data_IF_048716067434
#
_entry.id   IF_048716067434
#
_cell.length_a   1.000
_cell.length_b   1.000
_cell.length_c   1.000
_cell.angle_alpha   90.00
_cell.angle_beta   90.00
_cell.angle_gamma   90.00
#
_symmetry.space_group_name_H-M   'P 1'
#
loop_
_entity.id
_entity.type
_entity.pdbx_description
1 polymer ?
#
# COMPACT_ATOMS: atom_id res chain seq x y z
N UNK A 1 33.39 11.28 16.91
CA UNK A 1 31.86 11.73 16.74
C UNK A 1 31.26 10.44 16.23
N UNK A 2 30.48 10.33 16.89
CA UNK A 2 29.11 9.48 16.73
C UNK A 2 28.20 9.45 15.49
N UNK A 3 28.01 8.26 14.52
CA UNK A 3 26.94 8.87 13.36
C UNK A 3 25.81 8.41 13.85
N UNK A 4 25.07 9.28 14.71
CA UNK A 4 23.66 8.50 15.19
C UNK A 4 22.68 8.37 14.00
N UNK A 5 22.47 6.66 14.08
CA UNK A 5 21.33 6.29 12.90
C UNK A 5 20.31 6.95 13.34
N UNK A 6 19.20 7.57 11.96
CA UNK A 6 17.92 7.71 12.72
C UNK A 6 17.43 6.12 13.61
N UNK A 7 17.07 6.36 14.55
CA UNK A 7 16.15 5.66 15.08
C UNK A 7 14.84 5.16 14.10
N UNK A 8 15.04 3.98 13.50
CA UNK A 8 14.25 3.60 11.84
C UNK A 8 12.97 3.73 12.64
N UNK A 9 11.91 3.83 12.21
CA UNK A 9 10.13 3.11 12.45
C UNK A 9 10.11 1.79 13.50
N UNK A 10 11.13 1.40 13.14
CA UNK A 10 11.33 -0.74 13.80
C UNK A 10 10.74 -0.79 12.14
N UNK A 11 10.28 -2.62 12.41
CA UNK A 11 10.23 -3.15 11.37
C UNK A 11 8.77 -3.89 11.58
N UNK A 12 8.13 -3.71 12.63
CA UNK A 12 7.08 -4.22 12.88
C UNK A 12 5.91 -3.43 12.79
N UNK A 13 4.45 -3.60 12.27
CA UNK A 13 3.17 -2.91 11.79
C UNK A 13 2.26 -3.48 11.82
N UNK A 14 1.23 -2.57 12.73
CA UNK A 14 0.04 -3.05 12.79
C UNK A 14 -1.12 -2.36 11.39
N UNK A 15 -1.44 -3.08 10.84
CA UNK A 15 -2.92 -2.99 9.68
C UNK A 15 -3.53 -2.06 10.48
N UNK A 16 -4.69 -0.85 10.19
CA UNK A 16 -5.61 0.07 10.89
C UNK A 16 -6.54 0.33 9.43
N UNK A 17 -7.49 -0.14 9.29
CA UNK A 17 -8.39 -0.18 7.78
C UNK A 17 -9.68 0.92 8.74
N UNK A 18 -9.30 1.97 8.47
CA UNK A 18 -10.51 3.16 8.20
C UNK A 18 -11.89 3.12 6.88
N UNK A 19 -11.92 2.15 6.92
CA UNK A 19 -13.17 1.92 5.83
C UNK A 19 -12.61 0.73 4.69
N UNK A 20 -13.98 0.48 4.16
CA UNK A 20 -13.46 -0.73 2.70
C UNK A 20 -12.43 -0.15 1.61
N UNK A 21 -11.58 -1.03 1.71
CA UNK A 21 -10.78 -1.34 0.64
C UNK A 21 -10.90 -2.07 -0.26
N UNK A 22 -11.33 -3.18 -0.09
CA UNK A 22 -11.99 -4.31 -0.78
C UNK A 22 -10.44 -5.17 -1.15
N UNK A 23 -9.83 -5.22 -0.38
CA UNK A 23 -8.41 -5.88 -0.37
C UNK A 23 -7.14 -5.45 -1.15
N UNK A 24 -7.48 -3.99 -1.97
CA UNK A 24 -6.45 -3.13 -2.10
C UNK A 24 -5.03 -3.14 -2.12
N UNK A 25 -5.00 -2.83 -0.51
CA UNK A 25 -4.49 -2.50 0.60
C UNK A 25 -3.39 -3.51 0.63
N UNK A 26 -3.88 -4.80 0.61
CA UNK A 26 -3.37 -6.37 0.72
C UNK A 26 -1.89 -6.11 -0.12
N UNK A 27 -1.65 -5.26 -1.51
CA UNK A 27 -0.71 -5.20 -2.40
C UNK A 27 0.88 -4.49 -1.53
N UNK A 28 0.52 -3.60 -0.52
CA UNK A 28 1.10 -2.34 0.37
C UNK A 28 1.76 -3.68 1.36
N UNK A 29 1.28 -4.18 2.06
CA UNK A 29 1.42 -5.26 2.92
C UNK A 29 2.23 -5.97 2.76
N UNK A 30 1.96 -7.08 1.39
CA UNK A 30 2.78 -7.81 1.25
C UNK A 30 3.77 -7.58 0.96
N UNK A 31 4.40 -6.24 0.01
CA UNK A 31 5.31 -5.69 -0.57
C UNK A 31 6.18 -5.55 0.75
N UNK A 32 5.64 -4.73 1.53
CA UNK A 32 6.50 -4.21 2.98
C UNK A 32 7.03 -5.67 3.85
N UNK A 33 6.15 -6.98 3.77
CA UNK A 33 6.59 -8.39 3.92
C UNK A 33 7.78 -9.11 3.36
N UNK A 34 7.33 -8.80 1.83
CA UNK A 34 8.82 -8.92 1.21
C UNK A 34 10.07 -8.39 1.03
N UNK A 35 9.88 -6.87 1.73
CA UNK A 35 11.22 -6.28 2.35
C UNK A 35 11.68 -6.46 3.23
N UNK A 36 11.06 -7.42 4.56
CA UNK A 36 11.43 -7.72 5.70
C UNK A 36 11.07 -6.80 6.77
N UNK A 37 9.72 -6.18 6.55
CA UNK A 37 8.70 -5.88 7.92
C UNK A 37 8.08 -7.32 8.34
N UNK A 38 7.71 -6.51 9.02
CA UNK A 38 6.38 -7.70 9.70
C UNK A 38 4.80 -7.32 10.62
N UNK A 39 4.16 -7.76 9.63
CA UNK A 39 2.66 -7.20 9.98
C UNK A 39 2.66 -8.05 11.46
N UNK A 40 1.83 -7.58 12.61
CA UNK A 40 1.27 -8.00 13.56
C UNK A 40 -0.03 -8.00 13.89
N UNK A 41 -0.72 -9.35 14.58
CA UNK A 41 -2.10 -8.73 15.11
C UNK A 41 -2.25 -8.35 15.89
N UNK A 42 -1.51 -7.61 16.57
CA UNK A 42 -2.18 -6.20 17.86
C UNK A 42 -1.28 -5.26 17.94
N UNK A 43 -2.22 -3.80 18.20
CA UNK A 43 -1.46 -2.45 18.32
C UNK A 43 -0.46 -2.55 19.32
N UNK A 44 -0.41 -3.36 20.67
CA UNK A 44 0.82 -3.26 21.43
C UNK A 44 2.13 -3.92 20.60
N UNK A 45 2.07 -4.89 19.98
CA UNK A 45 3.19 -5.60 19.60
C UNK A 45 3.92 -5.19 18.31
N UNK A 46 3.26 -3.10 18.03
CA UNK A 46 4.22 -3.13 16.68
C UNK A 46 4.93 -1.68 16.90
N UNK A 47 5.87 -1.64 16.03
CA UNK A 47 6.60 -0.17 16.14
C UNK A 47 5.77 0.72 15.64
N UNK A 48 5.12 0.60 14.43
CA UNK A 48 4.54 1.90 14.08
C UNK A 48 2.84 1.02 13.46
N UNK A 49 2.11 2.40 13.21
CA UNK A 49 1.10 1.54 12.43
C UNK A 49 1.23 2.12 11.03
N UNK A 50 0.39 0.92 9.91
CA UNK A 50 -0.12 1.22 8.71
C UNK A 50 -1.40 1.48 8.64
N UNK A 51 -1.92 2.72 8.44
CA UNK A 51 -3.21 3.07 8.36
C UNK A 51 -3.47 3.44 7.02
N UNK A 52 -4.55 2.65 6.33
CA UNK A 52 -5.15 2.70 5.12
C UNK A 52 -6.44 3.09 5.28
N UNK A 53 -6.53 4.37 4.66
CA UNK A 53 -7.42 5.63 4.35
C UNK A 53 -8.34 5.53 2.89
N UNK A 54 -9.32 4.66 2.69
CA UNK A 54 -10.11 4.98 1.61
C UNK A 54 -11.06 6.21 1.36
N UNK A 55 -10.73 7.10 0.54
CA UNK A 55 -11.88 7.90 -0.07
C UNK A 55 -12.88 7.61 0.34
N UNK A 56 -14.16 7.96 -0.06
CA UNK A 56 -15.27 7.75 0.73
C UNK A 56 -16.30 9.40 0.64
N UNK A 57 -16.21 10.18 1.46
CA UNK A 57 -16.64 11.20 1.32
C UNK A 57 -16.24 12.55 0.74
N UNK A 58 -14.55 12.92 1.65
CA UNK A 58 -13.97 14.09 1.19
C UNK A 58 -12.79 14.03 1.96
N UNK A 59 -11.76 13.92 1.99
CA UNK A 59 -10.01 13.87 1.53
C UNK A 59 -9.83 14.21 3.16
N UNK A 60 -10.46 15.50 3.69
CA UNK A 60 -10.13 16.00 5.16
C UNK A 60 -11.14 15.35 5.86
N UNK A 61 -12.18 15.01 6.00
CA UNK A 61 -13.47 14.38 7.08
C UNK A 61 -12.95 12.75 6.74
N UNK A 62 -12.80 11.71 5.42
CA UNK A 62 -12.19 10.56 6.22
C UNK A 62 -10.91 10.28 6.26
N UNK A 63 -9.91 11.44 6.05
CA UNK A 63 -8.91 11.31 7.46
C UNK A 63 -8.89 11.93 8.28
N UNK A 64 -9.55 13.00 9.07
CA UNK A 64 -10.01 13.40 10.62
C UNK A 64 -10.56 11.93 11.55
N UNK A 65 -11.50 11.29 10.42
CA UNK A 65 -12.56 9.99 11.10
C UNK A 65 -11.06 9.17 11.13
N UNK A 66 -10.04 8.75 9.86
CA UNK A 66 -9.05 7.87 10.44
C UNK A 66 -8.11 7.96 11.27
N UNK A 67 -7.97 9.08 11.47
CA UNK A 67 -7.04 9.57 12.73
C UNK A 67 -7.15 9.42 14.28
N UNK A 68 -8.79 9.79 14.11
CA UNK A 68 -9.41 9.44 15.64
C UNK A 68 -9.05 8.31 16.10
N UNK A 69 -9.04 7.40 15.61
CA UNK A 69 -9.17 6.09 16.06
C UNK A 69 -7.72 5.17 16.19
N UNK A 70 -6.61 6.08 16.37
CA UNK A 70 -5.29 5.88 16.50
C UNK A 70 -4.46 6.58 17.50
N UNK A 71 -3.57 5.71 18.40
CA UNK A 71 -3.25 6.50 19.57
C UNK A 71 -2.23 7.49 19.18
N UNK A 72 -2.18 8.86 20.07
CA UNK A 72 -1.11 9.25 19.50
C UNK A 72 0.76 9.35 19.64
N UNK A 73 0.54 8.15 20.86
CA UNK A 73 1.80 8.11 20.87
C UNK A 73 3.03 6.84 20.09
N UNK A 74 1.82 6.16 19.38
CA UNK A 74 3.03 5.51 18.56
C UNK A 74 2.46 5.91 17.39
N UNK A 75 4.19 6.34 15.97
CA UNK A 75 4.17 6.45 15.30
C UNK A 75 3.09 5.38 13.78
N UNK A 76 3.04 6.30 12.58
CA UNK A 76 1.67 5.95 11.58
C UNK A 76 2.19 6.30 10.38
N UNK A 77 2.06 5.47 9.72
CA UNK A 77 1.90 6.17 8.34
C UNK A 77 0.93 6.05 7.89
N UNK A 78 0.15 6.88 7.48
CA UNK A 78 -0.98 7.08 6.63
C UNK A 78 -1.03 6.35 4.95
N UNK A 79 -2.01 5.81 4.42
CA UNK A 79 -2.17 5.57 3.05
C UNK A 79 -3.48 5.92 2.62
N UNK A 80 -3.53 7.20 1.92
CA UNK A 80 -4.70 7.89 1.70
C UNK A 80 -5.15 6.94 -0.07
N UNK A 81 -6.21 6.10 0.14
CA UNK A 81 -6.67 5.51 -1.30
C UNK A 81 -7.68 6.16 -1.81
N UNK A 82 -7.52 6.90 -2.71
CA UNK A 82 -8.32 7.31 -3.72
C UNK A 82 -9.05 6.67 -4.45
N UNK A 83 -10.44 6.22 -4.90
CA UNK A 83 -11.12 5.19 -5.52
C UNK A 83 -10.99 5.93 -7.08
N UNK A 84 -10.53 5.08 -8.10
CA UNK A 84 -10.34 5.85 -9.50
C UNK A 84 -10.08 4.70 -10.58
N UNK A 85 -10.73 4.88 -11.59
CA UNK A 85 -10.19 3.72 -12.80
C UNK A 85 -9.42 4.46 -13.55
N UNK A 86 -9.11 5.69 -13.20
CA UNK A 86 -8.06 6.74 -14.40
C UNK A 86 -6.89 6.49 -13.52
N UNK A 87 -5.48 5.86 -14.23
CA UNK A 87 -4.03 5.61 -13.48
C UNK A 87 -3.57 7.21 -13.54
N UNK A 88 -4.15 7.80 -14.25
CA UNK A 88 -3.43 9.54 -14.36
C UNK A 88 -4.52 10.82 -13.77
N UNK A 89 -5.10 9.75 -12.64
CA UNK A 89 -5.95 11.20 -11.77
C UNK A 89 -4.94 11.69 -11.11
N UNK A 90 -5.19 13.04 -11.02
CA UNK A 90 -4.27 14.20 -10.22
C UNK A 90 -4.99 14.24 -9.18
N UNK A 91 -4.64 13.78 -7.76
CA UNK A 91 -5.05 14.20 -6.77
C UNK A 91 -4.22 15.26 -5.58
N UNK A 92 -4.74 16.35 -4.88
CA UNK A 92 -4.39 17.26 -4.09
C UNK A 92 -3.59 16.09 -3.24
N UNK A 93 -2.41 17.17 -2.84
CA UNK A 93 -1.71 16.51 -1.85
C UNK A 93 -2.30 16.02 -0.25
N UNK A 94 -2.50 15.13 0.18
CA UNK A 94 -3.33 14.84 1.20
C UNK A 94 -2.54 15.35 2.88
N UNK A 95 -1.18 15.66 2.36
CA UNK A 95 -0.92 15.73 3.75
C UNK A 95 -0.78 16.82 4.54
N UNK A 96 -1.57 17.93 3.42
CA UNK A 96 -2.53 19.19 3.82
C UNK A 96 -3.05 18.98 4.76
N UNK A 97 -4.31 17.93 5.00
CA UNK A 97 -5.03 17.23 5.97
C UNK A 97 -4.75 16.75 7.35
N UNK A 98 -3.25 16.65 7.28
CA UNK A 98 -2.77 15.67 8.27
C UNK A 98 -2.07 16.96 9.46
N UNK A 99 -2.98 17.21 10.55
CA UNK A 99 -2.01 17.75 11.73
C UNK A 99 -1.45 16.90 12.80
N UNK A 100 -1.63 15.79 12.87
CA UNK A 100 -1.15 14.83 14.18
C UNK A 100 -0.01 14.51 13.92
N UNK A 101 0.94 15.02 15.31
CA UNK A 101 2.37 14.87 14.92
C UNK A 101 3.33 13.44 15.19
N UNK A 102 2.59 12.43 15.54
CA UNK A 102 2.83 10.95 14.91
C UNK A 102 3.03 10.60 13.77
N UNK A 103 2.49 11.23 13.04
CA UNK A 103 2.18 10.30 11.45
C UNK A 103 3.28 10.99 10.82
N UNK A 104 4.05 10.02 10.24
CA UNK A 104 5.49 10.48 9.84
C UNK A 104 5.80 10.19 8.64
N UNK A 105 4.61 10.08 7.77
CA UNK A 105 4.22 9.79 6.11
C UNK A 105 2.99 9.89 5.87
N UNK A 106 2.56 10.59 4.83
CA UNK A 106 1.35 10.68 3.91
C UNK A 106 1.42 10.12 2.68
N UNK A 107 1.06 9.33 2.26
CA UNK A 107 0.92 9.23 0.63
C UNK A 107 -0.53 8.66 0.09
N UNK A 108 -0.79 9.25 -0.90
CA UNK A 108 -1.41 8.85 -1.81
C UNK A 108 -1.72 8.19 -2.82
N UNK A 109 -2.37 6.97 -2.41
CA UNK A 109 -2.38 6.01 -3.69
C UNK A 109 -3.91 6.00 -4.68
N UNK A 110 -3.94 5.31 -5.77
CA UNK A 110 -5.27 5.02 -6.63
C UNK A 110 -5.30 3.84 -6.48
N UNK A 111 -6.81 3.39 -6.86
CA UNK A 111 -6.93 1.80 -6.70
C UNK A 111 -8.28 1.94 -7.17
N UNK A 112 -8.78 0.58 -7.74
CA UNK A 112 -9.87 0.57 -8.36
C UNK A 112 -10.73 -1.14 -8.24
N UNK A 113 -11.72 -1.01 -7.61
CA UNK A 113 -12.44 -2.76 -7.46
C UNK A 113 -11.35 -3.19 -6.07
N UNK A 114 -10.39 -3.98 -6.44
CA UNK A 114 -9.79 -5.23 -5.47
C UNK A 114 -8.35 -4.90 -5.70
N UNK A 115 -7.48 -3.85 -6.95
CA UNK A 115 -6.49 -3.81 -6.83
C UNK A 115 -5.97 -1.82 -6.82
N UNK A 116 -4.47 -1.84 -6.22
CA UNK A 116 -3.79 -0.61 -7.03
C UNK A 116 -3.87 -0.75 -8.12
N UNK A 117 -3.24 0.71 -8.90
CA UNK A 117 -3.24 0.75 -9.86
C UNK A 117 -1.92 0.81 -10.08
N UNK A 118 -1.57 0.82 -11.49
CA UNK A 118 -0.13 0.66 -11.82
C UNK A 118 -0.09 1.97 -12.50
N UNK A 119 0.25 2.88 -11.83
CA UNK A 119 1.08 4.21 -12.10
C UNK A 119 1.54 4.70 -11.77
N UNK A 120 2.50 5.91 -11.79
CA UNK A 120 3.94 6.46 -11.35
C UNK A 120 3.41 6.97 -9.78
N UNK A 121 2.32 7.38 -9.67
CA UNK A 121 2.02 8.20 -7.97
C UNK A 121 2.37 6.93 -6.97
N UNK A 122 1.48 5.53 -7.41
CA UNK A 122 1.90 4.27 -6.11
C UNK A 122 3.10 4.14 -6.23
N UNK A 123 4.06 4.39 -7.33
CA UNK A 123 5.30 3.46 -7.47
C UNK A 123 6.18 4.58 -6.64
N UNK A 124 5.74 5.89 -6.64
CA UNK A 124 6.48 7.06 -6.19
C UNK A 124 6.19 6.89 -4.56
N UNK A 125 4.65 6.66 -4.08
CA UNK A 125 4.16 6.41 -2.70
C UNK A 125 4.71 4.89 -2.18
N UNK A 126 5.36 3.93 -2.62
CA UNK A 126 5.43 3.21 -1.99
C UNK A 126 7.26 3.26 -1.79
N UNK A 127 8.31 4.04 -2.54
CA UNK A 127 9.01 4.14 -2.69
C UNK A 127 9.26 5.31 -1.29
N UNK A 128 8.43 6.08 -1.14
CA UNK A 128 8.64 7.21 -0.06
C UNK A 128 8.24 6.29 1.17
N UNK A 129 7.40 5.25 1.12
CA UNK A 129 6.89 4.10 2.52
C UNK A 129 8.68 3.27 2.85
N UNK A 130 9.02 2.83 1.70
CA UNK A 130 10.42 2.50 1.36
C UNK A 130 11.50 3.13 2.03
N UNK A 131 11.65 4.11 1.78
CA UNK A 131 12.50 4.97 1.91
C UNK A 131 12.59 5.48 3.38
N UNK A 132 11.34 5.70 3.89
CA UNK A 132 10.99 6.29 5.48
C UNK A 132 11.29 4.78 6.55
N UNK A 133 11.11 3.83 6.18
CA UNK A 133 11.37 2.34 7.03
C UNK A 133 12.89 2.26 7.06
N UNK A 134 13.92 2.67 5.89
CA UNK A 134 15.08 2.35 5.93
C UNK A 134 15.12 0.96 5.59
N UNK A 135 14.42 0.70 4.24
CA UNK A 135 14.53 -0.93 3.61
C UNK A 135 15.85 -0.57 2.28
N UNK A 136 17.12 -1.64 2.74
CA UNK A 136 18.54 -1.09 2.13
C UNK A 136 17.52 -1.66 0.33
N UNK A 137 18.72 -0.49 0.03
CA UNK A 137 18.59 -0.76 -1.84
C UNK A 137 18.30 -2.17 -2.50
N UNK A 138 19.57 -2.39 -1.82
CA UNK A 138 19.41 -4.20 -2.35
C UNK A 138 17.98 -4.93 -1.84
N UNK A 139 17.48 -5.15 -1.07
CA UNK A 139 16.40 -5.55 -0.82
C UNK A 139 14.94 -4.78 -1.73
N UNK A 140 14.99 -3.23 -1.50
CA UNK A 140 14.18 -2.79 -2.83
C UNK A 140 14.69 -3.54 -4.02
N UNK A 141 15.21 -3.48 -4.77
CA UNK A 141 15.76 -4.25 -5.69
C UNK A 141 15.16 -6.02 -5.73
N UNK A 142 15.29 -6.41 -4.71
CA UNK A 142 14.94 -7.82 -4.74
C UNK A 142 13.16 -8.04 -4.21
N UNK A 143 12.53 -6.89 -3.66
CA UNK A 143 11.43 -6.71 -3.97
C UNK A 143 10.52 -6.60 -4.63
N UNK A 144 11.18 -5.76 -5.96
CA UNK A 144 10.73 -5.25 -6.99
C UNK A 144 10.89 -6.41 -7.96
N UNK A 145 11.98 -6.98 -8.10
CA UNK A 145 12.28 -8.14 -8.66
C UNK A 145 10.71 -9.12 -8.60
N UNK A 146 11.01 -9.57 -7.41
CA UNK A 146 9.75 -10.87 -6.72
C UNK A 146 8.28 -10.08 -6.83
N UNK A 147 8.11 -8.89 -6.78
CA UNK A 147 6.49 -8.37 -7.48
C UNK A 147 6.73 -8.17 -8.85
N UNK A 148 7.23 -7.98 -9.95
CA UNK A 148 7.57 -7.83 -11.22
C UNK A 148 7.05 -9.06 -11.53
N UNK A 149 8.21 -10.63 -10.60
CA UNK A 149 7.95 -11.87 -11.16
C UNK A 149 6.69 -12.64 -10.82
N UNK A 150 6.40 -12.09 -9.65
CA UNK A 150 4.75 -12.35 -9.25
C UNK A 150 3.97 -11.81 -9.98
N UNK A 151 3.36 -10.22 -10.51
CA UNK A 151 3.13 -10.19 -11.51
C UNK A 151 2.62 -10.81 -13.09
N UNK A 152 4.18 -11.05 -13.36
CA UNK A 152 4.53 -11.86 -14.58
C UNK A 152 3.34 -13.23 -14.73
N UNK A 153 3.78 -13.75 -13.62
CA UNK A 153 3.04 -15.37 -13.11
C UNK A 153 1.96 -14.87 -13.85
N UNK A 154 0.95 -14.26 -12.95
CA UNK A 154 -0.45 -13.75 -13.00
C UNK A 154 -0.77 -13.27 -13.71
N UNK A 155 -0.07 -12.21 -15.09
CA UNK A 155 -0.65 -12.25 -16.11
C UNK A 155 -0.98 -13.30 -17.26
N UNK A 156 0.33 -14.16 -16.82
CA UNK A 156 0.59 -15.67 -17.85
C UNK A 156 -0.93 -16.22 -17.16
N UNK A 157 -1.35 -16.45 -16.07
CA UNK A 157 -2.60 -16.93 -15.24
C UNK A 157 -3.85 -16.59 -16.04
N UNK A 158 -3.90 -15.41 -16.15
CA UNK A 158 -4.90 -14.63 -16.88
C UNK A 158 -4.83 -14.68 -18.42
N UNK A 159 -3.87 -14.81 -18.71
CA UNK A 159 -4.22 -15.05 -20.56
C UNK A 159 -4.09 -16.50 -21.04
N UNK A 160 -3.73 -17.60 -20.15
CA UNK A 160 -4.53 -19.19 -20.12
C UNK A 160 -4.94 -19.02 -20.04
N UNK A 161 -5.97 -18.60 -18.81
CA UNK A 161 -7.38 -18.29 -18.61
C UNK A 161 -8.15 -18.16 -19.85
N UNK A 162 -8.03 -16.92 -20.13
CA UNK A 162 -8.76 -16.72 -21.86
C UNK A 162 -8.67 -17.27 -22.89
N UNK A 163 -7.80 -18.27 -22.71
CA UNK A 163 -7.02 -19.18 -24.16
C UNK A 163 -7.69 -20.46 -24.03
N UNK A 164 -7.95 -20.71 -22.57
CA UNK A 164 -9.04 -21.48 -22.33
C UNK A 164 -10.44 -21.54 -22.31
N UNK A 165 -10.66 -20.81 -22.08
CA UNK A 165 -12.21 -20.06 -22.67
C UNK A 165 -12.31 -19.90 -23.80
N UNK A 166 -11.47 -19.38 -24.86
CA UNK A 166 -11.55 -19.40 -26.28
C UNK A 166 -11.11 -20.69 -27.13
N UNK A 167 -10.51 -21.89 -25.88
CA UNK A 167 -10.35 -23.12 -27.23
C UNK A 167 -11.51 -24.15 -26.23
N UNK A 168 -12.71 -24.00 -25.32
CA UNK A 168 -13.72 -24.73 -25.19
C UNK A 168 -14.73 -24.31 -26.15
N UNK A 169 -14.91 -23.15 -27.38
CA UNK A 169 -15.50 -22.73 -28.34
C UNK A 169 -15.18 -23.29 -29.64
N UNK A 170 -13.83 -24.39 -29.51
CA UNK A 170 -13.43 -25.01 -31.20
C UNK A 170 -14.19 -26.51 -30.82
N UNK A 171 -14.67 -26.61 -29.21
CA UNK A 171 -14.37 -28.54 -29.15
C UNK A 171 -16.38 -28.36 -29.33
N UNK A 172 -16.53 -27.75 -29.74
CA UNK A 172 -18.09 -27.76 -30.20
C UNK A 172 -19.25 -28.04 -31.55
N UNK A 173 -17.98 -28.50 -32.41
CA UNK A 173 -18.16 -29.15 -33.97
C UNK A 173 -17.37 -29.98 -34.14
N UNK A 174 -17.80 -30.96 -33.38
CA UNK A 174 -17.47 -32.35 -34.33
C UNK A 174 -18.50 -33.13 -33.38
#
# INVERSE_FOLDING_TARGET
MTTEGNPGLGHKFFVILSGKTNGAHQSIVERLRDCGQTEVDSSEGCDYFLVFCPIVSRVGTDIHEALSKISDVKKAILVVMHHTFNPSHTVADSSRQVQKPNIVLTVDCLFYERELLRCDRNNNSMSEIEKILGVSWVSVKVCQFNYNLSLHSESIFKLNMLLYDHTCIYFSLF
#
